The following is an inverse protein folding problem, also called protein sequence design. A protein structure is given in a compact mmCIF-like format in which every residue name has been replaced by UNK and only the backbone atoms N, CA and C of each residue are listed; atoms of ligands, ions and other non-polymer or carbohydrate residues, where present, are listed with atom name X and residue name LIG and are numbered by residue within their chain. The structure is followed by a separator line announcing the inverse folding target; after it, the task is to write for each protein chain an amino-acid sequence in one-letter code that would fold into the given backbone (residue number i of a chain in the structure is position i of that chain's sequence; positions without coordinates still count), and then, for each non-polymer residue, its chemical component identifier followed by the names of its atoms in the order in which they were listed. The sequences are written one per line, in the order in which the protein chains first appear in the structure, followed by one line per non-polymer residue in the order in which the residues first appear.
data_IF_324875798057
#
_entry.id   IF_324875798057
#
_cell.length_a   1.000
_cell.length_b   1.000
_cell.length_c   1.000
_cell.angle_alpha   90.00
_cell.angle_beta   90.00
_cell.angle_gamma   90.00
#
_symmetry.space_group_name_H-M   'P 1'
#
loop_
_entity.id
_entity.type
_entity.pdbx_description
1 polymer ?
#
# COMPACT_ATOMS: atom_id res chain seq x y z
N UNK A 1 32.76 53.09 40.06
CA UNK A 1 31.69 51.67 39.58
C UNK A 1 31.76 51.71 37.93
N UNK A 2 32.52 51.03 37.34
CA UNK A 2 32.43 50.25 35.81
C UNK A 2 32.32 49.25 36.25
N UNK A 3 31.33 48.27 35.45
CA UNK A 3 31.64 47.19 35.04
C UNK A 3 31.27 46.67 33.76
N UNK A 4 32.39 45.96 33.36
CA UNK A 4 32.89 45.90 32.12
C UNK A 4 31.73 44.53 31.55
N UNK A 5 31.26 44.25 31.21
CA UNK A 5 30.40 42.74 30.65
C UNK A 5 31.01 42.22 29.58
N UNK A 6 32.06 41.27 29.86
CA UNK A 6 32.68 40.48 29.50
C UNK A 6 31.57 39.05 28.61
N UNK A 7 30.91 39.22 27.58
CA UNK A 7 30.24 38.20 26.67
C UNK A 7 31.05 37.36 25.72
N UNK A 8 31.21 35.90 26.68
CA UNK A 8 31.62 34.74 26.30
C UNK A 8 30.97 34.38 25.21
N UNK A 9 31.38 34.71 23.78
CA UNK A 9 31.28 33.74 22.72
C UNK A 9 31.44 32.29 22.85
N UNK A 10 30.48 31.34 23.14
CA UNK A 10 30.68 30.45 23.30
C UNK A 10 30.04 29.82 21.70
N UNK A 11 30.93 29.53 21.11
CA UNK A 11 31.77 29.22 19.76
C UNK A 11 30.88 27.60 19.81
N UNK A 12 29.86 27.34 19.24
CA UNK A 12 29.12 25.95 19.26
C UNK A 12 29.43 25.25 17.47
N UNK A 13 30.51 24.76 17.85
CA UNK A 13 31.50 24.02 16.58
C UNK A 13 30.55 23.33 16.01
N UNK A 14 29.33 23.28 16.04
CA UNK A 14 28.89 21.96 15.09
C UNK A 14 29.43 20.91 14.22
N UNK A 15 30.38 20.07 14.46
CA UNK A 15 30.54 18.71 13.25
C UNK A 15 29.05 18.34 13.01
N UNK A 16 28.58 18.81 11.71
CA UNK A 16 27.73 18.23 10.96
C UNK A 16 28.93 16.76 10.53
N UNK A 17 28.83 16.05 11.06
CA UNK A 17 29.22 14.68 10.22
C UNK A 17 28.24 14.87 8.84
N UNK A 18 28.85 15.27 7.85
CA UNK A 18 28.59 14.56 6.48
C UNK A 18 28.36 12.87 6.34
N UNK A 19 27.39 12.30 6.55
CA UNK A 19 26.77 10.86 6.59
C UNK A 19 27.27 10.81 5.28
N UNK A 20 28.06 10.13 4.19
CA UNK A 20 28.34 10.43 3.39
C UNK A 20 26.89 8.85 2.68
N UNK A 21 26.50 9.27 1.59
CA UNK A 21 24.90 8.80 1.15
C UNK A 21 25.94 7.42 0.53
N UNK A 22 25.89 5.97 1.51
CA UNK A 22 26.23 4.58 0.52
C UNK A 22 25.80 4.55 -0.55
N UNK A 23 26.22 4.38 -1.82
CA UNK A 23 26.27 4.24 -3.13
C UNK A 23 26.60 2.91 -2.92
N UNK A 24 25.08 2.41 -4.23
CA UNK A 24 25.55 0.99 -4.74
C UNK A 24 25.27 1.46 -6.53
N UNK A 25 26.31 0.65 -6.35
CA UNK A 25 26.40 0.54 -7.84
C UNK A 25 25.90 -1.24 -9.21
N UNK A 26 24.86 -0.48 -9.78
CA UNK A 26 24.70 -2.03 -10.75
C UNK A 26 25.44 -1.61 -12.01
N UNK A 27 25.86 -2.44 -12.65
CA UNK A 27 26.31 -3.19 -13.90
C UNK A 27 25.28 -3.58 -14.48
N UNK A 28 24.96 -2.64 -15.57
CA UNK A 28 23.33 -3.19 -16.43
C UNK A 28 23.94 -3.20 -17.94
N UNK A 29 25.15 -2.80 -18.21
CA UNK A 29 25.81 -3.43 -19.19
C UNK A 29 27.05 -4.56 -19.66
N UNK A 30 26.79 -5.29 -18.54
CA UNK A 30 27.93 -6.26 -18.12
C UNK A 30 27.04 -7.35 -19.09
N UNK A 31 27.84 -7.91 -20.25
CA UNK A 31 26.98 -8.84 -21.16
C UNK A 31 27.39 -10.13 -20.79
N UNK A 32 28.26 -10.35 -19.94
CA UNK A 32 28.77 -11.89 -19.51
C UNK A 32 28.12 -12.08 -18.21
N UNK A 33 26.83 -13.18 -17.89
CA UNK A 33 26.28 -13.32 -16.43
C UNK A 33 27.80 -14.00 -15.71
N UNK A 34 27.79 -13.52 -14.40
CA UNK A 34 29.02 -13.93 -13.98
C UNK A 34 28.88 -15.65 -13.68
N UNK A 35 29.98 -16.00 -13.92
CA UNK A 35 30.34 -17.42 -13.48
C UNK A 35 29.70 -17.84 -11.92
N UNK A 36 28.87 -19.12 -11.95
CA UNK A 36 28.93 -19.26 -10.33
C UNK A 36 29.79 -20.05 -9.44
N UNK A 37 30.54 -19.04 -8.51
CA UNK A 37 31.80 -19.29 -7.99
C UNK A 37 31.01 -19.54 -6.12
N UNK A 38 31.44 -20.62 -5.57
CA UNK A 38 30.70 -20.76 -4.15
C UNK A 38 31.53 -19.86 -3.41
N UNK A 39 30.97 -19.27 -2.39
CA UNK A 39 31.19 -18.16 -0.66
C UNK A 39 31.76 -19.22 0.09
N UNK A 40 32.18 -19.06 0.83
CA UNK A 40 32.66 -19.76 2.37
C UNK A 40 32.04 -19.52 2.98
N UNK A 41 30.47 -20.09 2.63
CA UNK A 41 29.03 -19.57 3.82
C UNK A 41 28.13 -20.82 3.50
N UNK A 42 28.86 -21.95 4.18
CA UNK A 42 27.77 -23.38 4.40
C UNK A 42 27.69 -23.97 5.68
N UNK A 43 27.04 -24.65 6.11
CA UNK A 43 26.06 -25.38 7.03
C UNK A 43 25.34 -26.61 6.72
N UNK A 44 25.65 -27.21 7.44
CA UNK A 44 24.60 -28.78 7.96
C UNK A 44 23.88 -28.68 8.73
N UNK A 45 22.76 -28.80 8.97
CA UNK A 45 21.75 -29.05 10.39
C UNK A 45 21.78 -30.64 10.44
N UNK A 46 21.20 -30.78 11.53
CA UNK A 46 20.86 -32.13 12.18
C UNK A 46 20.28 -33.33 11.48
N UNK A 47 19.52 -32.85 10.97
CA UNK A 47 18.47 -33.80 9.62
C UNK A 47 19.62 -33.79 8.46
N UNK A 48 20.41 -33.24 8.42
CA UNK A 48 21.72 -33.46 7.22
C UNK A 48 21.04 -32.42 5.90
N UNK A 49 20.35 -31.77 6.41
CA UNK A 49 20.26 -30.39 5.00
C UNK A 49 21.54 -29.47 5.00
N UNK A 50 22.03 -29.29 3.85
CA UNK A 50 23.16 -28.62 3.53
C UNK A 50 22.65 -27.49 2.91
N UNK A 51 23.13 -26.10 3.50
CA UNK A 51 23.00 -24.70 3.41
C UNK A 51 24.05 -23.96 2.90
N UNK A 52 24.18 -23.77 1.97
CA UNK A 52 25.42 -22.83 1.14
C UNK A 52 24.72 -21.72 0.37
N UNK A 53 25.95 -20.88 0.31
CA UNK A 53 25.75 -19.35 -0.70
C UNK A 53 26.90 -19.77 -1.95
N UNK A 54 25.92 -19.10 -2.59
CA UNK A 54 27.45 -18.21 -4.42
C UNK A 54 27.04 -17.33 -4.37
N UNK A 55 28.11 -16.65 -5.17
CA UNK A 55 28.07 -15.48 -5.66
C UNK A 55 26.43 -14.46 -6.08
N UNK A 56 25.39 -15.48 -6.16
CA UNK A 56 24.27 -14.88 -7.04
C UNK A 56 23.11 -15.34 -5.84
N UNK A 57 23.24 -16.41 -5.35
CA UNK A 57 22.13 -16.83 -4.23
C UNK A 57 22.59 -17.65 -3.06
N UNK A 58 21.52 -17.80 -1.88
CA UNK A 58 21.55 -19.61 -1.22
C UNK A 58 21.17 -20.52 -1.94
N UNK A 59 21.52 -21.45 -1.42
CA UNK A 59 21.38 -22.67 -2.01
C UNK A 59 20.51 -23.86 -0.73
N UNK A 60 19.94 -24.45 -0.52
CA UNK A 60 19.53 -26.12 -0.13
C UNK A 60 19.48 -26.92 -0.74
N UNK A 61 20.34 -28.20 -0.18
CA UNK A 61 20.85 -29.18 -0.86
C UNK A 61 20.85 -28.71 -2.56
N UNK A 62 22.32 -27.97 -2.26
CA UNK A 62 22.75 -27.61 -3.84
C UNK A 62 21.59 -27.25 -4.76
N UNK A 63 20.48 -26.62 -5.00
CA UNK A 63 19.28 -25.93 -5.25
C UNK A 63 19.09 -24.90 -4.62
N UNK A 64 19.16 -23.42 -5.58
CA UNK A 64 18.51 -22.19 -5.18
C UNK A 64 17.31 -22.14 -3.53
N UNK A 65 17.43 -21.28 -3.22
CA UNK A 65 16.82 -21.37 -2.15
C UNK A 65 17.11 -19.98 -1.68
N UNK A 66 15.63 -19.09 -1.51
CA UNK A 66 15.05 -18.13 -0.95
C UNK A 66 14.99 -18.03 0.72
N UNK A 67 15.98 -18.04 1.64
CA UNK A 67 15.67 -17.88 2.80
C UNK A 67 14.61 -17.09 3.53
N UNK A 68 13.55 -17.43 4.17
CA UNK A 68 12.85 -16.15 5.04
C UNK A 68 13.77 -15.34 6.01
N UNK A 69 14.20 -14.26 5.61
CA UNK A 69 15.13 -13.50 6.53
C UNK A 69 14.00 -12.84 7.35
N UNK A 70 14.31 -12.34 8.93
CA UNK A 70 13.67 -12.08 9.69
C UNK A 70 14.34 -10.61 9.81
N UNK A 71 15.36 -10.21 9.59
CA UNK A 71 16.09 -9.15 9.75
C UNK A 71 15.53 -7.66 9.63
N UNK A 72 15.69 -6.88 10.90
CA UNK A 72 15.52 -5.57 11.14
C UNK A 72 16.01 -4.28 10.50
N UNK A 73 16.03 -4.19 8.93
CA UNK A 73 16.53 -3.12 8.12
C UNK A 73 16.81 -1.75 8.46
N UNK A 74 17.80 -1.33 9.22
CA UNK A 74 17.75 0.20 9.43
C UNK A 74 17.63 1.25 8.64
N UNK A 75 17.40 2.57 8.62
CA UNK A 75 17.18 3.42 7.78
C UNK A 75 18.41 4.02 7.25
N UNK A 76 18.85 4.14 5.94
CA UNK A 76 20.39 4.34 5.37
C UNK A 76 19.89 5.73 4.27
N UNK A 77 21.11 6.21 4.15
CA UNK A 77 21.30 7.43 3.32
C UNK A 77 21.86 6.62 2.00
N UNK A 78 21.08 6.26 0.90
CA UNK A 78 21.60 5.61 -0.12
C UNK A 78 21.49 6.93 -1.33
N UNK A 79 22.35 6.41 -2.67
CA UNK A 79 22.33 6.33 -3.60
C UNK A 79 22.84 5.43 -4.25
N UNK A 80 22.28 5.22 -6.05
CA UNK A 80 22.12 4.12 -6.74
C UNK A 80 22.61 5.16 -7.99
N UNK A 81 24.17 4.54 -8.50
CA UNK A 81 24.43 4.32 -9.63
C UNK A 81 24.20 2.98 -10.87
N UNK A 82 23.34 3.18 -11.84
CA UNK A 82 23.31 2.45 -13.00
C UNK A 82 23.99 3.10 -14.06
N UNK A 83 25.19 1.62 -13.96
CA UNK A 83 26.30 1.95 -15.53
C UNK A 83 25.49 1.14 -16.47
N UNK A 84 25.92 1.58 -18.03
CA UNK A 84 24.63 1.37 -19.20
C UNK A 84 26.04 0.94 -19.95
N UNK A 85 25.77 0.60 -21.11
CA UNK A 85 26.93 0.76 -22.51
C UNK A 85 27.18 1.63 -22.59
N UNK A 86 26.61 2.96 -22.46
CA UNK A 86 26.94 4.37 -23.54
C UNK A 86 26.73 5.53 -21.91
N UNK A 87 26.23 5.54 -20.75
CA UNK A 87 26.15 6.50 -20.23
C UNK A 87 26.25 5.51 -18.43
N UNK A 88 25.97 6.36 -17.45
CA UNK A 88 26.30 6.11 -16.21
C UNK A 88 25.23 7.01 -15.79
N UNK A 89 23.96 6.36 -14.68
CA UNK A 89 22.92 7.54 -14.34
C UNK A 89 22.91 7.01 -12.87
N UNK A 90 23.21 8.43 -12.51
CA UNK A 90 23.38 8.69 -10.67
C UNK A 90 22.40 8.79 -10.43
N UNK A 91 21.31 8.79 -9.31
CA UNK A 91 20.36 8.38 -8.76
C UNK A 91 20.80 9.73 -7.54
N UNK A 92 19.76 10.99 -7.06
CA UNK A 92 20.09 11.53 -6.31
C UNK A 92 20.06 11.01 -4.71
N UNK A 93 21.14 11.28 -4.12
CA UNK A 93 20.44 10.82 -2.84
C UNK A 93 19.33 11.12 -1.97
N UNK A 94 19.00 9.82 -0.79
CA UNK A 94 17.94 9.89 -0.40
C UNK A 94 17.91 9.14 0.74
N UNK A 95 17.28 9.47 1.99
CA UNK A 95 16.93 8.64 3.48
C UNK A 95 15.79 7.90 2.58
N UNK A 96 16.21 5.91 2.43
CA UNK A 96 15.69 4.75 2.71
C UNK A 96 15.46 4.28 4.10
N UNK A 97 14.01 4.48 4.32
CA UNK A 97 13.30 3.99 5.41
C UNK A 97 13.85 2.45 6.05
N UNK A 98 14.11 1.89 6.36
CA UNK A 98 13.98 0.40 7.08
C UNK A 98 12.28 0.33 6.58
N UNK A 99 13.12 -1.70 6.38
CA UNK A 99 12.10 -2.50 5.78
C UNK A 99 11.28 -2.06 4.43
N UNK A 100 12.03 -1.18 4.19
CA UNK A 100 11.26 -0.58 2.58
C UNK A 100 12.33 -1.52 1.25
N UNK A 101 11.43 -2.03 0.53
CA UNK A 101 11.41 -2.35 -0.95
C UNK A 101 11.28 -1.46 -2.13
N UNK A 102 12.52 -1.44 -2.40
CA UNK A 102 11.99 -0.02 -3.62
C UNK A 102 12.05 -0.74 -5.29
N UNK A 103 11.18 -0.30 -5.95
CA UNK A 103 11.31 -1.04 -7.67
C UNK A 103 11.37 0.90 -7.83
N UNK A 104 12.97 1.45 -8.30
CA UNK A 104 13.26 2.61 -9.01
C UNK A 104 13.34 2.19 -10.44
N UNK A 105 12.65 3.36 -11.16
CA UNK A 105 12.76 3.08 -12.57
C UNK A 105 13.93 3.81 -13.29
N UNK A 106 14.32 3.47 -14.14
CA UNK A 106 15.79 4.11 -14.73
C UNK A 106 15.13 4.09 -16.15
N UNK A 107 15.84 5.29 -16.99
CA UNK A 107 15.13 5.12 -18.75
C UNK A 107 13.86 5.15 -18.80
N UNK A 108 13.20 5.85 -18.07
CA UNK A 108 11.71 5.31 -18.54
C UNK A 108 11.20 6.14 -19.46
N UNK A 109 10.55 6.13 -20.66
CA UNK A 109 10.22 6.52 -21.80
C UNK A 109 8.39 6.83 -21.57
N UNK A 110 8.17 8.20 -21.59
CA UNK A 110 7.05 8.71 -21.33
C UNK A 110 6.36 9.40 -22.52
N UNK A 111 5.53 8.61 -23.24
CA UNK A 111 5.46 9.93 -25.06
C UNK A 111 7.12 9.89 -25.16
N UNK A 112 7.53 11.22 -25.80
CA UNK A 112 8.50 11.30 -26.49
C UNK A 112 9.43 11.99 -25.24
N UNK A 113 9.57 12.19 -23.95
CA UNK A 113 10.18 12.52 -23.21
C UNK A 113 10.65 10.95 -22.37
N UNK A 114 12.38 11.44 -22.10
CA UNK A 114 13.11 10.40 -21.13
C UNK A 114 13.18 10.81 -20.00
N UNK A 115 13.16 9.67 -19.27
CA UNK A 115 13.23 10.06 -17.89
C UNK A 115 14.05 9.04 -17.60
N UNK A 116 15.27 9.83 -17.22
CA UNK A 116 16.57 9.24 -16.37
C UNK A 116 16.70 8.07 -15.55
N UNK A 117 15.68 9.26 -14.02
CA UNK A 117 15.59 8.20 -12.89
C UNK A 117 14.24 8.49 -12.44
N UNK A 118 13.73 7.97 -11.38
CA UNK A 118 12.68 8.15 -10.47
C UNK A 118 13.34 7.63 -8.90
N UNK A 119 12.85 8.29 -7.94
CA UNK A 119 12.94 7.92 -6.69
C UNK A 119 11.62 7.56 -6.09
N UNK A 120 10.85 6.63 -6.70
CA UNK A 120 9.07 6.77 -6.69
C UNK A 120 9.01 5.26 -7.56
N UNK A 121 8.24 4.26 -6.73
CA UNK A 121 7.98 3.23 -7.64
C UNK A 121 6.45 3.26 -8.35
N UNK A 122 6.49 2.51 -10.03
CA UNK A 122 5.77 2.80 -10.74
C UNK A 122 4.42 2.22 -10.22
N UNK A 123 3.33 2.95 -10.16
CA UNK A 123 2.12 2.50 -9.95
C UNK A 123 1.51 1.52 -11.45
N UNK A 124 1.10 2.82 -12.36
CA UNK A 124 0.59 2.74 -13.20
C UNK A 124 0.27 3.95 -14.47
N UNK A 125 -0.01 3.70 -15.85
CA UNK A 125 0.36 4.29 -16.76
C UNK A 125 -1.24 4.54 -17.46
N UNK A 126 -1.66 5.26 -18.12
CA UNK A 126 -2.47 6.09 -18.70
C UNK A 126 -2.32 6.88 -19.28
N UNK A 127 -3.19 5.92 -20.79
CA UNK A 127 -2.64 6.88 -22.06
C UNK A 127 -3.84 7.07 -22.80
N UNK A 128 -4.36 9.03 -23.34
CA UNK A 128 -5.22 9.53 -23.49
C UNK A 128 -4.67 10.44 -24.65
N UNK A 129 -4.86 9.71 -25.98
CA UNK A 129 -4.26 10.53 -27.09
C UNK A 129 -2.83 10.77 -27.05
N UNK A 130 -2.77 11.94 -26.75
CA UNK A 130 -1.16 12.58 -26.71
C UNK A 130 -0.84 12.99 -24.92
N UNK A 131 -1.91 12.70 -24.24
CA UNK A 131 -1.76 12.59 -23.04
C UNK A 131 -0.87 11.43 -22.16
N UNK A 132 0.43 11.36 -22.05
CA UNK A 132 0.47 10.16 -21.44
C UNK A 132 0.45 10.71 -19.84
N UNK A 133 -0.18 9.86 -18.54
CA UNK A 133 0.07 9.87 -17.61
C UNK A 133 0.99 8.39 -16.85
N UNK A 134 1.14 8.79 -15.92
CA UNK A 134 2.36 8.21 -15.08
C UNK A 134 1.94 8.45 -13.09
N UNK A 135 1.66 7.61 -12.97
CA UNK A 135 1.36 7.29 -11.09
C UNK A 135 2.38 6.46 -10.73
N UNK A 136 3.17 7.17 -9.74
CA UNK A 136 3.82 6.74 -8.97
C UNK A 136 3.57 6.55 -7.62
N UNK A 137 3.67 5.66 -6.45
CA UNK A 137 3.53 5.36 -4.89
C UNK A 137 5.09 5.68 -4.88
N UNK A 138 4.95 6.64 -3.60
CA UNK A 138 5.87 7.58 -2.75
C UNK A 138 6.66 6.35 -2.00
N UNK A 139 7.51 5.87 -1.77
CA UNK A 139 8.87 5.94 -0.62
C UNK A 139 8.48 6.76 0.49
N UNK A 140 8.36 5.73 1.40
CA UNK A 140 8.07 6.39 2.84
C UNK A 140 9.33 7.29 3.54
N UNK A 141 9.08 8.71 3.71
CA UNK A 141 9.99 9.73 4.25
C UNK A 141 10.53 10.35 3.07
N UNK A 142 10.35 9.99 1.77
CA UNK A 142 10.93 10.56 0.25
C UNK A 142 10.26 11.08 -0.23
N UNK A 143 11.16 12.25 -0.41
CA UNK A 143 10.60 13.03 -1.43
C UNK A 143 10.80 12.73 -2.61
N UNK A 144 10.10 12.69 -3.86
CA UNK A 144 9.67 12.37 -4.99
C UNK A 144 10.99 13.33 -5.74
N UNK A 145 12.03 12.53 -6.39
CA UNK A 145 13.05 13.04 -7.09
C UNK A 145 13.22 12.24 -8.49
N UNK A 146 13.82 12.74 -9.59
CA UNK A 146 13.31 12.33 -10.59
C UNK A 146 14.48 13.29 -11.75
N UNK A 147 14.94 12.92 -12.63
CA UNK A 147 15.78 13.39 -13.86
C UNK A 147 15.06 13.39 -15.15
N UNK A 148 14.67 14.41 -16.07
CA UNK A 148 14.92 14.32 -17.37
C UNK A 148 15.87 14.25 -17.98
N UNK A 149 16.18 13.54 -19.34
CA UNK A 149 16.79 14.14 -20.26
C UNK A 149 16.42 15.73 -21.01
N UNK A 150 17.94 16.28 -20.79
CA UNK A 150 17.06 17.70 -21.20
C UNK A 150 16.78 17.81 -22.67
N UNK A 151 17.42 16.86 -23.75
CA UNK A 151 17.15 16.95 -24.90
C UNK A 151 15.93 16.20 -25.54
N UNK A 152 15.18 15.89 -24.61
CA UNK A 152 14.03 15.10 -24.59
C UNK A 152 12.18 16.06 -24.47
N UNK A 153 12.56 17.14 -23.96
CA UNK A 153 11.65 17.81 -23.19
C UNK A 153 11.05 19.48 -23.71
N UNK A 154 10.65 19.59 -23.48
CA UNK A 154 10.41 21.45 -24.23
C UNK A 154 10.02 22.06 -23.26
N UNK A 155 9.89 21.75 -21.93
CA UNK A 155 9.33 22.77 -20.51
C UNK A 155 11.09 22.59 -19.94
N UNK A 156 11.09 24.31 -19.32
CA UNK A 156 11.34 24.67 -19.14
C UNK A 156 11.28 25.14 -17.50
N UNK A 157 10.70 24.91 -17.02
CA UNK A 157 9.64 25.69 -15.54
C UNK A 157 8.85 24.58 -14.86
N UNK A 158 8.69 24.56 -13.68
CA UNK A 158 8.14 23.11 -13.04
C UNK A 158 7.65 24.02 -11.49
N UNK A 159 6.81 24.26 -11.93
CA UNK A 159 5.93 24.84 -10.83
C UNK A 159 5.99 23.74 -9.73
N UNK A 160 6.43 24.13 -8.13
CA UNK A 160 6.72 23.32 -7.07
C UNK A 160 8.32 22.23 -6.84
N UNK A 161 8.88 22.21 -7.83
CA UNK A 161 9.64 21.46 -8.14
C UNK A 161 11.32 22.58 -8.23
N UNK A 162 11.82 22.10 -6.93
CA UNK A 162 13.21 22.56 -7.18
C UNK A 162 14.32 22.12 -8.27
N UNK A 163 14.70 22.74 -9.53
CA UNK A 163 15.47 22.39 -10.38
C UNK A 163 16.90 22.25 -10.11
N UNK A 164 17.82 21.38 -10.93
CA UNK A 164 18.96 21.35 -11.09
C UNK A 164 19.60 21.28 -12.50
N UNK A 165 20.15 21.78 -13.45
CA UNK A 165 20.39 21.74 -14.77
C UNK A 165 21.86 20.75 -14.18
N UNK A 166 21.92 19.66 -15.51
CA UNK A 166 23.45 18.72 -15.54
C UNK A 166 23.53 19.02 -16.85
N UNK A 167 24.91 18.21 -17.52
CA UNK A 167 25.44 18.69 -18.41
C UNK A 167 24.05 17.09 -19.06
N UNK A 168 23.21 17.72 -20.44
CA UNK A 168 22.10 16.63 -20.83
C UNK A 168 20.93 15.86 -19.94
N UNK A 169 20.74 16.28 -18.91
CA UNK A 169 19.43 16.75 -17.73
C UNK A 169 19.20 17.67 -17.12
N UNK A 170 18.02 17.62 -16.49
CA UNK A 170 17.46 18.63 -15.80
C UNK A 170 16.90 17.82 -14.26
N UNK A 171 17.68 18.17 -13.12
CA UNK A 171 17.51 17.17 -11.87
C UNK A 171 16.15 18.04 -11.38
N UNK A 172 14.57 17.15 -10.97
CA UNK A 172 13.77 18.06 -10.04
C UNK A 172 13.89 17.24 -8.80
N UNK A 173 13.39 17.70 -7.95
CA UNK A 173 12.64 17.56 -6.70
C UNK A 173 11.83 18.26 -5.91
N UNK A 174 10.68 17.12 -5.50
CA UNK A 174 9.48 17.77 -5.02
C UNK A 174 9.65 18.69 -3.57
N UNK A 175 8.98 20.04 -3.72
CA UNK A 175 9.31 20.81 -3.06
C UNK A 175 7.23 20.75 -1.95
N UNK A 176 6.87 20.81 -2.83
CA UNK A 176 5.38 21.47 -2.24
C UNK A 176 4.31 20.51 -3.22
N UNK A 177 4.51 20.42 -4.20
CA UNK A 177 3.59 19.67 -5.06
C UNK A 177 3.92 18.06 -5.60
N UNK A 178 3.30 17.18 -5.83
CA UNK A 178 2.84 15.93 -5.97
C UNK A 178 2.27 15.66 -7.44
N UNK A 179 2.48 16.13 -8.53
CA UNK A 179 2.14 16.53 -9.89
C UNK A 179 2.92 17.13 -10.62
N UNK A 180 3.88 16.50 -11.61
CA UNK A 180 4.55 17.66 -12.89
C UNK A 180 4.28 17.34 -13.66
N UNK A 181 3.73 18.23 -14.95
CA UNK A 181 3.50 18.49 -16.00
C UNK A 181 4.21 18.99 -16.75
N UNK A 182 4.61 17.75 -17.87
CA UNK A 182 6.01 18.41 -18.98
C UNK A 182 5.27 17.97 -20.10
N UNK A 183 5.94 19.12 -21.33
CA UNK A 183 5.75 19.03 -22.95
C UNK A 183 6.87 18.17 -23.14
N UNK A 184 7.38 17.20 -24.38
CA UNK A 184 8.24 16.70 -24.52
C UNK A 184 8.23 17.53 -25.98
N UNK A 185 9.45 17.43 -26.64
CA UNK A 185 9.62 18.45 -28.02
C UNK A 185 8.70 17.44 -29.22
N UNK A 186 7.78 16.21 -29.32
CA UNK A 186 7.04 15.81 -30.06
C UNK A 186 5.58 16.15 -29.90
N UNK A 187 5.15 16.82 -29.03
CA UNK A 187 3.91 17.58 -28.69
C UNK A 187 3.31 17.00 -27.77
N UNK A 188 3.71 15.87 -27.14
CA UNK A 188 3.05 15.11 -26.11
C UNK A 188 3.20 15.51 -24.74
N UNK A 189 2.00 15.33 -23.74
CA UNK A 189 2.12 16.53 -22.46
C UNK A 189 2.02 14.68 -21.40
N UNK A 190 3.19 15.20 -20.62
CA UNK A 190 3.33 14.15 -19.89
C UNK A 190 3.08 14.71 -18.47
N UNK A 191 1.94 13.57 -18.13
CA UNK A 191 1.87 14.08 -16.22
C UNK A 191 2.25 13.32 -15.26
N UNK A 192 2.94 13.25 -14.49
CA UNK A 192 3.67 12.41 -13.82
C UNK A 192 3.08 12.47 -12.14
N UNK A 193 2.34 11.54 -11.31
CA UNK A 193 1.34 12.07 -10.02
C UNK A 193 2.37 10.98 -8.99
N UNK A 194 2.23 11.48 -8.14
CA UNK A 194 2.92 11.00 -6.84
C UNK A 194 1.95 10.63 -5.84
N UNK A 195 1.76 9.35 -5.76
CA UNK A 195 0.71 8.86 -4.64
C UNK A 195 1.07 8.44 -3.64
N UNK A 196 0.63 8.74 -2.47
CA UNK A 196 0.66 8.07 -0.72
C UNK A 196 0.66 7.05 -0.78
N UNK A 197 1.30 5.84 -0.19
CA UNK A 197 0.83 4.39 -0.09
C UNK A 197 -0.30 4.18 -0.21
N UNK A 198 -1.45 4.99 0.74
CA UNK A 198 -2.33 4.68 0.57
C UNK A 198 -3.22 4.74 -0.20
N UNK A 199 -3.20 6.15 -0.89
CA UNK A 199 -3.39 6.23 -2.26
C UNK A 199 -3.43 5.12 -3.52
N UNK A 200 -2.25 4.67 -3.36
CA UNK A 200 -1.76 4.03 -4.06
C UNK A 200 -2.69 2.58 -4.05
N UNK A 201 -2.65 2.02 -3.03
CA UNK A 201 -3.44 0.97 -2.33
C UNK A 201 -5.03 0.69 -2.41
N UNK A 202 -5.26 2.22 -2.83
CA UNK A 202 -6.79 2.53 -2.85
C UNK A 202 -7.05 2.92 -4.54
N UNK A 203 -6.17 2.43 -5.50
CA UNK A 203 -6.08 2.68 -6.47
C UNK A 203 -6.41 2.11 -7.66
N UNK A 204 -7.43 2.38 -8.32
CA UNK A 204 -7.72 1.40 -9.27
C UNK A 204 -7.93 1.94 -11.31
N UNK A 205 -7.04 0.95 -11.95
CA UNK A 205 -7.45 1.55 -13.59
C UNK A 205 -8.16 0.44 -13.96
N UNK A 206 -9.34 1.78 -14.66
CA UNK A 206 -10.15 1.43 -15.45
C UNK A 206 -10.57 2.32 -17.09
N UNK A 207 -11.23 2.30 -17.78
CA UNK A 207 -11.56 3.27 -18.44
C UNK A 207 -13.34 3.39 -18.41
N UNK A 208 -13.36 4.87 -18.22
CA UNK A 208 -14.79 5.63 -18.58
C UNK A 208 -14.84 6.46 -19.97
N UNK A 209 -16.00 6.33 -20.15
CA UNK A 209 -16.32 7.23 -21.21
C UNK A 209 -15.24 6.92 -22.27
N UNK A 210 -14.74 5.58 -22.51
CA UNK A 210 -13.98 5.67 -23.78
C UNK A 210 -12.21 6.06 -23.10
N UNK A 211 -12.11 7.08 -22.09
CA UNK A 211 -10.76 7.20 -21.88
C UNK A 211 -10.17 6.16 -20.75
N UNK A 212 -9.20 6.40 -20.56
CA UNK A 212 -8.20 5.19 -19.52
C UNK A 212 -8.41 6.64 -18.29
N UNK A 213 -8.90 6.04 -17.29
CA UNK A 213 -9.30 6.43 -15.73
C UNK A 213 -8.23 5.77 -14.46
N UNK A 214 -7.99 6.86 -13.96
CA UNK A 214 -7.55 6.32 -12.25
C UNK A 214 -8.87 6.34 -11.12
N UNK A 215 -9.48 5.46 -10.85
CA UNK A 215 -10.02 6.09 -9.11
C UNK A 215 -9.75 5.79 -8.23
N UNK A 216 -9.52 6.30 -6.97
CA UNK A 216 -9.05 6.67 -5.61
C UNK A 216 -10.27 6.08 -4.58
N UNK A 217 -10.56 5.29 -3.82
CA UNK A 217 -11.54 5.36 -2.98
C UNK A 217 -10.91 4.14 -1.87
N UNK A 218 -11.55 4.05 -0.66
CA UNK A 218 -11.02 3.63 0.73
C UNK A 218 -12.29 2.31 0.95
N UNK A 219 -13.02 2.54 -0.37
CA UNK A 219 -14.26 1.47 -0.34
C UNK A 219 -13.82 -0.09 -1.13
N UNK A 220 -14.22 -0.89 -1.41
CA UNK A 220 -14.08 -2.18 -2.30
C UNK A 220 -14.65 -1.66 -3.86
N UNK A 221 -14.32 -1.98 -5.02
CA UNK A 221 -15.25 -1.47 -6.16
C UNK A 221 -15.71 -3.24 -6.76
N UNK A 222 -16.57 -2.82 -6.86
CA UNK A 222 -17.18 -4.05 -8.35
C UNK A 222 -17.26 -3.08 -9.65
N UNK A 223 -16.64 -3.42 -10.44
CA UNK A 223 -16.87 -2.37 -11.52
C UNK A 223 -17.66 -3.55 -12.96
N UNK A 224 -18.99 -2.93 -13.35
CA UNK A 224 -19.52 -3.42 -14.67
C UNK A 224 -19.79 -2.20 -15.51
N UNK A 225 -20.02 -2.86 -16.78
CA UNK A 225 -20.14 -1.69 -18.02
C UNK A 225 -20.43 -0.64 -17.97
N UNK A 226 -21.89 -0.41 -16.95
CA UNK A 226 -22.84 0.57 -16.42
C UNK A 226 -22.28 1.18 -15.23
N UNK A 227 -22.11 0.91 -14.23
CA UNK A 227 -21.72 1.46 -12.81
C UNK A 227 -20.67 0.63 -12.42
N UNK A 228 -20.77 1.05 -11.21
CA UNK A 228 -19.57 0.87 -9.87
C UNK A 228 -20.46 0.49 -8.97
N UNK A 229 -20.13 -0.50 -7.92
CA UNK A 229 -20.72 -0.65 -6.59
C UNK A 229 -19.44 -0.61 -5.91
N UNK A 230 -19.73 0.44 -4.50
CA UNK A 230 -18.70 0.53 -3.73
C UNK A 230 -19.10 -0.08 -2.58
N UNK A 231 -18.28 -0.70 -1.66
CA UNK A 231 -18.56 -1.45 -0.45
C UNK A 231 -17.82 -1.33 0.63
N UNK A 232 -17.97 -0.63 1.44
CA UNK A 232 -16.83 -0.63 3.24
C UNK A 232 -17.68 -0.79 4.41
N UNK A 233 -16.74 -1.13 5.45
CA UNK A 233 -16.75 -0.76 6.34
C UNK A 233 -17.26 0.45 7.38
N UNK A 234 -17.86 0.10 8.67
CA UNK A 234 -17.84 1.11 9.59
C UNK A 234 -18.52 2.50 9.52
N UNK A 235 -18.40 3.17 7.75
CA UNK A 235 -18.80 4.46 7.46
C UNK A 235 -19.91 3.92 5.88
N UNK A 236 -21.13 4.94 6.73
CA UNK A 236 -22.11 5.24 5.54
C UNK A 236 -21.86 6.64 4.63
N UNK A 237 -20.25 7.01 4.55
CA UNK A 237 -19.68 7.90 3.85
C UNK A 237 -18.74 7.25 2.64
N UNK A 238 -18.83 7.51 1.49
CA UNK A 238 -17.93 6.76 0.53
C UNK A 238 -17.55 7.77 -0.07
N UNK A 239 -16.44 8.40 -0.42
CA UNK A 239 -15.62 8.98 -0.97
C UNK A 239 -14.54 8.40 -2.21
N UNK A 240 -14.79 9.22 -3.48
CA UNK A 240 -13.96 8.55 -4.72
C UNK A 240 -13.20 10.16 -5.26
N UNK A 241 -11.90 9.56 -5.61
CA UNK A 241 -11.17 10.59 -6.83
C UNK A 241 -11.27 10.14 -7.89
N UNK A 242 -11.53 10.73 -8.80
CA UNK A 242 -11.47 10.06 -10.55
C UNK A 242 -10.67 10.89 -11.38
N UNK A 243 -9.26 10.47 -11.72
CA UNK A 243 -8.51 10.88 -13.11
C UNK A 243 -9.03 10.77 -14.27
N UNK A 244 -9.05 11.38 -14.91
CA UNK A 244 -8.55 12.49 -15.18
C UNK A 244 -9.80 13.87 -14.75
N UNK A 245 -9.36 14.65 -13.86
CA UNK A 245 -10.14 15.57 -13.73
C UNK A 245 -11.37 16.22 -15.00
N UNK A 246 -12.43 16.84 -14.69
CA UNK A 246 -13.88 17.06 -15.42
C UNK A 246 -13.96 15.90 -16.22
N UNK A 247 -14.07 14.51 -16.20
CA UNK A 247 -14.47 13.78 -17.19
C UNK A 247 -16.02 13.21 -16.81
N UNK A 248 -16.69 14.19 -15.58
CA UNK A 248 -18.13 14.02 -15.56
C UNK A 248 -18.56 12.39 -15.68
N UNK A 249 -17.23 11.58 -14.96
CA UNK A 249 -17.79 10.26 -14.77
C UNK A 249 -19.17 9.77 -14.55
N UNK A 250 -19.73 10.07 -13.65
CA UNK A 250 -20.82 9.81 -12.90
C UNK A 250 -22.17 10.35 -13.26
N UNK A 251 -23.30 9.48 -13.85
CA UNK A 251 -24.77 10.27 -13.72
C UNK A 251 -25.58 11.00 -12.70
N UNK A 252 -25.70 11.70 -12.43
CA UNK A 252 -26.47 12.93 -11.60
C UNK A 252 -25.49 13.04 -10.19
N UNK A 253 -24.12 12.58 -10.42
CA UNK A 253 -23.24 13.50 -9.37
C UNK A 253 -22.41 14.61 -9.93
N UNK A 254 -22.41 16.06 -9.22
CA UNK A 254 -21.25 16.54 -9.61
C UNK A 254 -19.89 16.63 -8.45
N UNK A 255 -19.18 16.67 -9.47
CA UNK A 255 -17.61 16.58 -8.46
C UNK A 255 -17.84 17.97 -7.13
N UNK A 256 -16.88 18.06 -6.09
CA UNK A 256 -16.33 18.70 -5.09
C UNK A 256 -15.70 19.85 -5.64
N UNK A 257 -15.67 20.77 -5.36
CA UNK A 257 -15.25 21.99 -5.90
C UNK A 257 -13.58 22.29 -4.82
N UNK A 258 -12.68 22.10 -5.57
CA UNK A 258 -11.63 22.74 -4.72
C UNK A 258 -10.83 21.89 -3.79
N UNK A 259 -11.08 20.17 -4.33
CA UNK A 259 -9.94 19.24 -3.32
C UNK A 259 -8.84 18.90 -3.71
N UNK A 260 -8.52 19.16 -5.47
CA UNK A 260 -7.23 18.07 -5.70
C UNK A 260 -7.26 18.84 -7.37
N UNK A 261 -6.10 19.17 -7.65
CA UNK A 261 -6.07 20.16 -9.24
C UNK A 261 -6.39 18.96 -10.32
N UNK A 262 -5.58 17.71 -10.40
CA UNK A 262 -6.26 16.77 -10.72
C UNK A 262 -7.28 15.54 -10.98
N UNK A 263 -7.51 15.92 -9.80
CA UNK A 263 -9.07 14.74 -9.87
C UNK A 263 -10.29 15.41 -9.88
N UNK A 264 -10.78 14.55 -10.03
CA UNK A 264 -12.37 14.93 -9.77
C UNK A 264 -13.26 14.21 -8.60
N UNK A 265 -13.62 15.12 -7.50
CA UNK A 265 -13.85 14.59 -6.01
C UNK A 265 -15.18 14.02 -5.84
N UNK A 266 -15.75 12.87 -5.60
CA UNK A 266 -17.16 12.46 -5.46
C UNK A 266 -17.34 12.07 -3.81
N UNK A 267 -18.58 12.87 -3.08
CA UNK A 267 -18.66 11.92 -1.75
C UNK A 267 -20.40 11.81 -1.91
N UNK A 268 -20.55 10.36 -1.70
CA UNK A 268 -21.99 9.76 -1.55
C UNK A 268 -22.34 9.29 -0.12
N UNK A 269 -23.55 9.68 0.63
CA UNK A 269 -23.62 9.47 1.90
C UNK A 269 -25.05 8.61 1.47
N UNK A 270 -25.21 7.14 2.11
CA UNK A 270 -26.11 6.45 2.15
C UNK A 270 -26.76 6.63 3.52
N UNK A 271 -28.20 5.67 3.60
CA UNK A 271 -28.43 5.40 5.15
C UNK A 271 -28.07 5.47 6.17
N UNK A 272 -28.18 6.10 7.53
CA UNK A 272 -27.23 5.14 8.85
C UNK A 272 -28.07 3.85 8.75
N UNK A 273 -27.11 2.83 9.12
CA UNK A 273 -27.99 1.45 9.74
C UNK A 273 -27.54 0.90 10.76
N UNK A 274 -28.58 0.37 11.50
CA UNK A 274 -28.64 -0.47 13.07
C UNK A 274 -29.01 -1.34 12.63
N UNK A 275 -27.67 -2.24 13.59
CA UNK A 275 -27.92 -3.87 13.03
C UNK A 275 -28.88 -4.41 14.64
N UNK A 276 -29.97 -5.24 13.51
CA UNK A 276 -30.67 -6.28 14.15
C UNK A 276 -30.71 -7.27 14.77
N UNK A 277 -28.94 -7.71 15.03
CA UNK A 277 -29.00 -8.75 15.62
C UNK A 277 -29.37 -9.31 16.92
N UNK A 278 -29.49 -10.14 17.12
CA UNK A 278 -29.84 -10.90 18.53
C UNK A 278 -28.46 -11.79 19.02
N UNK A 279 -27.47 -11.45 20.17
CA UNK A 279 -27.04 -12.47 20.65
C UNK A 279 -27.54 -12.79 21.88
N UNK A 280 -27.36 -13.95 21.88
CA UNK A 280 -27.77 -14.68 23.53
C UNK A 280 -26.06 -15.84 23.94
N UNK A 281 -25.99 -15.81 24.95
CA UNK A 281 -24.85 -16.96 25.72
C UNK A 281 -25.27 -17.86 26.57
N UNK A 282 -25.87 -19.16 25.56
CA UNK A 282 -26.18 -19.57 26.78
C UNK A 282 -25.39 -20.40 27.80
N UNK A 283 -24.29 -20.10 27.43
CA UNK A 283 -22.63 -21.15 28.19
C UNK A 283 -22.00 -19.99 28.00
N UNK A 284 -20.66 -20.02 28.57
CA UNK A 284 -19.47 -19.21 28.69
C UNK A 284 -18.49 -19.25 27.45
N UNK A 285 -19.14 -20.54 26.78
CA UNK A 285 -17.94 -20.81 25.24
C UNK A 285 -19.00 -21.04 24.02
N UNK A 286 -20.70 -20.34 24.34
CA UNK A 286 -21.89 -20.64 23.27
C UNK A 286 -22.05 -19.26 22.79
N UNK A 287 -21.94 -18.91 22.12
CA UNK A 287 -23.11 -17.71 21.65
C UNK A 287 -23.87 -18.45 20.25
N UNK A 288 -25.20 -17.90 20.91
CA UNK A 288 -26.19 -18.11 19.56
C UNK A 288 -26.68 -16.30 18.75
N UNK A 289 -26.33 -16.59 18.03
CA UNK A 289 -26.80 -15.08 16.84
C UNK A 289 -27.65 -15.31 15.65
N UNK A 290 -28.87 -14.99 16.38
CA UNK A 290 -30.16 -14.69 15.56
C UNK A 290 -30.25 -13.57 14.31
N UNK A 291 -30.24 -14.01 13.29
CA UNK A 291 -29.37 -13.21 11.93
C UNK A 291 -30.99 -12.15 11.48
N UNK A 292 -31.04 -11.30 10.81
CA UNK A 292 -32.22 -10.95 10.32
C UNK A 292 -32.73 -11.62 9.15
N UNK A 293 -34.21 -11.11 8.59
CA UNK A 293 -34.50 -11.95 7.46
C UNK A 293 -34.20 -11.19 6.21
N UNK A 294 -34.10 -9.79 6.33
CA UNK A 294 -33.46 -9.07 5.36
C UNK A 294 -32.77 -8.09 5.71
N UNK A 295 -32.08 -7.56 4.89
CA UNK A 295 -31.25 -6.32 4.64
C UNK A 295 -31.58 -5.10 3.83
N UNK A 296 -31.49 -4.11 4.41
CA UNK A 296 -32.15 -2.94 3.47
C UNK A 296 -30.93 -3.00 2.33
N UNK A 297 -30.78 -2.45 0.50
CA UNK A 297 -30.36 -1.77 -0.49
C UNK A 297 -28.94 -1.50 -0.07
N UNK A 298 -29.23 -0.25 0.71
CA UNK A 298 -27.88 -0.01 1.13
C UNK A 298 -26.86 -0.81 2.19
N UNK A 299 -26.85 -1.77 2.19
CA UNK A 299 -26.21 -2.49 3.23
C UNK A 299 -26.27 -3.95 2.78
N UNK A 300 -25.12 -4.31 2.13
CA UNK A 300 -24.37 -5.08 1.38
C UNK A 300 -24.22 -6.53 2.09
N UNK A 301 -23.73 -6.55 3.48
CA UNK A 301 -23.81 -7.36 4.76
C UNK A 301 -23.40 -6.89 6.22
N UNK A 302 -23.75 -7.67 6.81
CA UNK A 302 -23.68 -7.74 8.34
C UNK A 302 -22.16 -8.35 8.69
N UNK A 303 -20.78 -7.81 9.00
CA UNK A 303 -20.36 -8.39 9.65
C UNK A 303 -20.08 -8.33 11.09
N UNK A 304 -20.06 -9.92 11.42
CA UNK A 304 -20.07 -10.05 12.56
C UNK A 304 -18.34 -10.17 13.03
N UNK A 305 -18.01 -9.50 14.10
CA UNK A 305 -16.70 -9.18 14.74
C UNK A 305 -16.81 -10.04 15.55
N UNK A 306 -16.32 -11.29 16.06
CA UNK A 306 -15.98 -12.57 17.04
C UNK A 306 -14.34 -12.13 17.85
N UNK A 307 -14.13 -11.22 18.73
CA UNK A 307 -13.32 -10.86 19.89
C UNK A 307 -13.27 -12.36 21.07
N UNK A 308 -12.45 -13.62 21.63
CA UNK A 308 -12.68 -14.47 21.59
C UNK A 308 -10.70 -14.76 22.67
N UNK A 309 -11.23 -15.58 23.71
CA UNK A 309 -9.67 -16.43 24.07
C UNK A 309 -9.90 -17.70 23.68
N UNK A 310 -8.82 -18.45 23.55
CA UNK A 310 -8.93 -20.16 23.65
C UNK A 310 -8.61 -20.88 22.54
N UNK A 311 -8.67 -21.44 22.27
CA UNK A 311 -7.67 -22.54 21.07
C UNK A 311 -8.52 -22.08 19.54
N UNK A 312 -9.69 -21.65 19.53
CA UNK A 312 -10.43 -21.83 18.20
C UNK A 312 -11.42 -21.38 18.60
N UNK A 313 -12.40 -21.15 17.34
CA UNK A 313 -13.81 -20.60 17.31
C UNK A 313 -14.43 -21.57 16.60
N UNK A 314 -15.58 -22.17 16.51
CA UNK A 314 -16.27 -22.76 15.51
C UNK A 314 -17.69 -22.08 14.63
N UNK A 315 -18.04 -21.93 13.88
CA UNK A 315 -19.23 -21.50 13.10
C UNK A 315 -20.44 -22.85 13.27
N UNK A 316 -20.86 -23.11 13.56
CA UNK A 316 -22.16 -23.70 12.98
C UNK A 316 -23.36 -23.14 12.50
N UNK A 317 -24.12 -23.90 11.78
CA UNK A 317 -25.24 -23.47 11.53
C UNK A 317 -26.52 -25.06 11.65
N UNK A 318 -27.72 -24.71 11.63
CA UNK A 318 -28.44 -26.00 11.68
C UNK A 318 -27.77 -27.14 12.67
N UNK A 319 -26.98 -27.11 13.68
CA UNK A 319 -26.07 -27.50 14.51
C UNK A 319 -24.89 -28.55 13.05
N UNK A 320 -24.56 -28.36 11.83
CA UNK A 320 -23.43 -28.38 11.19
C UNK A 320 -22.46 -27.66 11.08
N UNK A 321 -21.12 -27.80 11.06
CA UNK A 321 -19.99 -27.33 11.37
C UNK A 321 -20.05 -26.82 9.75
N UNK A 322 -19.56 -24.97 9.71
CA UNK A 322 -19.66 -24.41 8.13
C UNK A 322 -18.18 -24.21 8.60
N UNK A 323 -17.60 -23.41 9.24
CA UNK A 323 -15.83 -23.05 9.52
C UNK A 323 -15.71 -22.69 10.76
N UNK A 324 -14.23 -22.75 11.12
CA UNK A 324 -13.33 -22.35 12.05
C UNK A 324 -12.39 -21.11 11.86
N UNK A 325 -11.87 -20.84 12.94
CA UNK A 325 -11.07 -19.33 13.26
C UNK A 325 -10.41 -19.92 14.28
N UNK A 326 -9.00 -20.49 14.21
CA UNK A 326 -8.04 -20.59 14.64
C UNK A 326 -7.12 -19.12 15.82
N UNK A 327 -7.28 -19.26 17.03
CA UNK A 327 -6.94 -18.22 17.74
C UNK A 327 -5.55 -17.55 17.45
N UNK A 328 -5.44 -16.33 16.92
CA UNK A 328 -4.55 -15.35 16.36
C UNK A 328 -4.00 -14.26 17.38
N UNK A 329 -5.34 -14.15 18.42
CA UNK A 329 -5.46 -12.81 18.82
C UNK A 329 -5.84 -11.61 17.65
N UNK A 330 -6.11 -11.99 16.61
CA UNK A 330 -7.20 -10.91 15.88
C UNK A 330 -8.97 -11.16 16.03
N UNK A 331 -9.17 -9.99 15.85
CA UNK A 331 -10.92 -10.28 15.71
C UNK A 331 -11.15 -10.72 14.11
N UNK A 332 -11.88 -12.21 14.39
CA UNK A 332 -12.66 -12.53 13.74
C UNK A 332 -13.61 -11.99 12.96
N UNK A 333 -13.81 -11.65 11.64
CA UNK A 333 -14.33 -10.92 10.99
C UNK A 333 -15.69 -12.26 10.01
N UNK A 334 -16.79 -12.31 10.21
CA UNK A 334 -17.98 -12.99 9.19
C UNK A 334 -18.84 -12.00 8.63
N UNK A 335 -18.77 -12.45 7.23
CA UNK A 335 -20.28 -12.31 6.38
C UNK A 335 -21.08 -12.75 6.85
N UNK A 336 -21.89 -12.37 7.42
CA UNK A 336 -23.23 -12.95 7.48
C UNK A 336 -24.77 -13.44 6.32
N UNK A 337 -24.44 -12.41 6.09
CA UNK A 337 -25.62 -12.24 4.75
C UNK A 337 -25.79 -14.03 4.28
N UNK A 338 -24.34 -14.42 3.70
CA UNK A 338 -24.82 -16.03 3.30
C UNK A 338 -25.20 -16.78 4.08
N UNK A 339 -25.59 -16.38 5.44
CA UNK A 339 -26.25 -17.30 6.48
C UNK A 339 -28.04 -17.20 6.76
N UNK A 340 -28.17 -15.86 6.23
CA UNK A 340 -29.35 -15.39 6.54
C UNK A 340 -30.90 -16.71 6.33
N UNK A 341 -30.58 -17.27 5.37
CA UNK A 341 -31.62 -17.71 4.76
C UNK A 341 -31.77 -19.47 5.84
N UNK A 342 -30.62 -19.65 6.09
CA UNK A 342 -30.32 -20.82 7.12
C UNK A 342 -31.10 -20.91 8.69
N UNK A 343 -31.73 -19.86 9.19
CA UNK A 343 -31.91 -19.56 10.66
C UNK A 343 -30.50 -18.97 11.64
N UNK A 344 -30.80 -19.66 12.69
CA UNK A 344 -29.55 -19.17 13.88
C UNK A 344 -28.03 -19.22 13.41
N UNK A 345 -26.59 -18.73 13.55
CA UNK A 345 -25.76 -19.31 14.12
C UNK A 345 -25.18 -19.67 15.15
N UNK A 346 -24.18 -20.56 15.26
CA UNK A 346 -23.79 -21.02 16.69
C UNK A 346 -22.53 -20.39 16.35
N UNK A 347 -21.50 -19.72 17.50
CA UNK A 347 -20.11 -19.95 17.96
C UNK A 347 -20.15 -20.70 19.18
N UNK A 348 -18.89 -21.58 19.20
CA UNK A 348 -18.51 -22.23 20.21
C UNK A 348 -16.97 -22.35 20.04
N UNK A 349 -16.77 -21.81 20.82
CA UNK A 349 -15.46 -21.79 21.32
C UNK A 349 -14.79 -22.88 21.70
N UNK A 350 -13.67 -22.95 21.18
CA UNK A 350 -12.80 -24.72 22.13
C UNK A 350 -11.55 -24.41 23.10
N UNK A 351 -11.39 -24.61 23.97
CA UNK A 351 -10.14 -24.39 25.13
C UNK A 351 -9.13 -24.33 24.24
N UNK A 352 -8.66 -23.52 24.96
CA UNK A 352 -6.21 -23.02 24.87
C UNK A 352 -6.33 -24.82 24.97
N UNK A 353 -5.03 -25.36 23.83
CA UNK A 353 -4.25 -26.41 24.16
C UNK A 353 -2.73 -25.66 24.06
N UNK A 354 -1.99 -26.33 25.07
CA UNK A 354 -0.68 -25.83 24.98
C UNK A 354 0.53 -26.09 23.65
N UNK A 355 -0.15 -27.10 22.78
CA UNK A 355 0.42 -27.54 21.53
C UNK A 355 0.17 -26.55 20.77
N UNK A 356 -0.81 -25.64 20.99
CA UNK A 356 -1.13 -24.11 19.96
C UNK A 356 0.22 -23.29 19.89
N UNK A 357 1.13 -23.42 18.12
CA UNK A 357 2.02 -22.31 18.50
C UNK A 357 1.67 -21.06 17.83
N UNK A 358 2.29 -20.15 18.14
CA UNK A 358 2.67 -18.95 16.53
C UNK A 358 1.20 -17.58 17.89
N UNK A 359 1.30 -17.55 18.85
CA UNK A 359 0.45 -16.90 19.28
C UNK A 359 1.35 -16.19 20.24
N UNK A 360 1.43 -14.95 20.64
CA UNK A 360 2.55 -14.31 21.06
C UNK A 360 2.63 -14.68 22.71
N UNK A 361 3.06 -14.80 23.75
CA UNK A 361 3.16 -14.87 24.89
C UNK A 361 2.29 -14.59 25.68
N UNK A 362 1.75 -12.81 25.80
CA UNK A 362 1.32 -12.22 26.60
C UNK A 362 -0.59 -12.37 25.91
N UNK A 363 -0.56 -13.03 25.05
CA UNK A 363 -1.60 -13.24 24.81
C UNK A 363 -2.50 -15.00 25.41
N UNK A 364 -1.47 -15.67 25.22
CA UNK A 364 -1.40 -16.92 25.97
C UNK A 364 -1.42 -16.98 27.04
N UNK A 365 -0.80 -16.17 27.90
CA UNK A 365 -0.68 -15.40 29.68
C UNK A 365 -2.26 -15.01 29.83
N UNK A 366 -2.41 -14.15 29.07
CA UNK A 366 -4.19 -13.88 29.25
C UNK A 366 -5.42 -14.91 29.45
N UNK A 367 -5.02 -15.99 28.18
CA UNK A 367 -6.02 -17.07 28.16
C UNK A 367 -6.08 -17.67 29.17
N UNK A 368 -4.70 -18.16 29.91
CA UNK A 368 -4.26 -18.65 31.21
C UNK A 368 -4.94 -18.28 32.46
N UNK A 369 -4.87 -17.01 32.37
CA UNK A 369 -5.61 -16.49 33.61
C UNK A 369 -7.13 -16.00 33.76
N UNK A 370 -8.15 -15.54 32.56
CA UNK A 370 -9.32 -15.52 32.11
C UNK A 370 -10.13 -17.02 31.36
N UNK A 371 -9.60 -18.02 31.32
CA UNK A 371 -9.67 -19.23 30.52
C UNK A 371 -10.78 -18.80 29.30
N UNK A 372 -11.08 -19.74 28.45
CA UNK A 372 -12.22 -19.79 27.05
C UNK A 372 -12.78 -18.61 27.30
N UNK A 373 -13.13 -17.72 26.67
CA UNK A 373 -14.56 -16.99 26.77
C UNK A 373 -14.36 -16.16 25.57
N UNK A 374 -15.76 -15.33 24.95
CA UNK A 374 -15.76 -14.20 24.43
C UNK A 374 -15.37 -13.16 24.56
N UNK A 375 -14.42 -12.03 24.59
CA UNK A 375 -13.93 -10.99 24.98
C UNK A 375 -14.77 -9.62 23.94
N UNK A 376 -15.91 -9.69 22.95
CA UNK A 376 -16.63 -9.21 22.48
C UNK A 376 -17.33 -10.02 21.40
N UNK A 377 -18.69 -9.34 21.12
CA UNK A 377 -19.17 -9.81 19.66
C UNK A 377 -20.47 -9.03 19.87
N UNK A 378 -20.12 -8.60 18.44
CA UNK A 378 -20.93 -6.95 17.74
C UNK A 378 -21.11 -7.62 16.29
N UNK A 379 -22.08 -6.64 15.66
CA UNK A 379 -21.91 -6.69 14.33
C UNK A 379 -22.01 -5.24 13.45
N UNK A 380 -21.09 -5.04 12.56
CA UNK A 380 -20.88 -3.88 11.92
C UNK A 380 -21.73 -3.88 10.29
N UNK A 381 -22.58 -3.35 9.89
CA UNK A 381 -23.05 -2.78 8.39
C UNK A 381 -21.67 -2.77 7.29
N UNK A 382 -21.79 -3.38 6.35
CA UNK A 382 -20.94 -3.33 4.90
C UNK A 382 -21.74 -2.49 4.42
N UNK A 383 -21.64 -1.11 4.57
CA UNK A 383 -22.61 -0.17 3.53
C UNK A 383 -22.21 -0.35 2.34
N UNK A 384 -23.10 -0.24 1.10
CA UNK A 384 -22.99 0.18 -0.02
C UNK A 384 -23.66 1.04 -0.88
N UNK A 385 -23.28 1.69 -1.81
CA UNK A 385 -23.82 2.65 -2.92
C UNK A 385 -23.22 2.64 -4.43
N UNK A 386 -24.07 2.37 -5.49
CA UNK A 386 -23.54 2.44 -6.60
C UNK A 386 -23.57 3.58 -7.70
N UNK A 387 -22.31 3.77 -7.99
CA UNK A 387 -22.20 4.71 -8.66
C UNK A 387 -22.50 4.67 -10.66
N UNK A 388 -23.44 4.92 -11.06
CA UNK A 388 -24.30 4.43 -12.19
C UNK A 388 -22.78 5.57 -13.09
N UNK A 389 -22.18 5.32 -14.32
CA UNK A 389 -21.45 5.63 -15.49
C UNK A 389 -22.27 6.65 -16.32
N UNK A 390 -21.70 7.93 -16.54
CA UNK A 390 -22.01 8.82 -17.33
C UNK A 390 -21.97 8.08 -18.67
N UNK A 391 -22.92 8.23 -19.53
CA UNK A 391 -23.07 7.87 -21.36
C UNK A 391 -21.97 8.92 -21.85
#
# INVERSE_FOLDING_TARGET
MFKLKFKLAMLCMCFAYLVNAQVYEIDAGAKTAQEKSALPFSGKNPAGVIYSANNKYFEKNGKPWLPVMGENMPDKNVSVKVKLDQETITFSSMLLKGQTTATLPFNLKAGGALIKYVTAQPLARLMNGKHTTIFFQELPGVSPQLAFDAGSIATTSFEGWATEKSVGMVQLKAVDNKTLIVKDKTGNTITLVFLSRKQAENAWRLKLKGQEALIISDADLMIEDSKITLQQIYSENFNVQIYPRSLNAFAGLKPQAGKTAIFDSYTVKTAPYTSKLTITYPEKQKAVVQLPKTLPSNVANLILNVDYLGGSALLLQSGKHITDNLYNGTTWQIAVQRFMNGGEITLNLQDWNNKITGVAPSLVKEISEKGTMFKGLDAVPQYQTILNIAK
#
